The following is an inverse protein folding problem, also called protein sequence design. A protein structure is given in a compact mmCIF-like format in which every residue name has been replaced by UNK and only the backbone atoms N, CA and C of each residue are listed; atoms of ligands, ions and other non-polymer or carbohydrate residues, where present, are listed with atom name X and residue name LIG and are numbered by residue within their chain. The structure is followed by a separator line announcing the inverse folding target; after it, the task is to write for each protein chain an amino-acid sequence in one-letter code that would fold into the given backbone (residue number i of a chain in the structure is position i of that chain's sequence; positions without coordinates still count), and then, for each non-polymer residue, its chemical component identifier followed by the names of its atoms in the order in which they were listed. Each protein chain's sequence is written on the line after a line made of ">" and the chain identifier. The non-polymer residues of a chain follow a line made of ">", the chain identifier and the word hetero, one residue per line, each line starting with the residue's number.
data_IF_324160204687
#
_entry.id   IF_324160204687
#
_cell.length_a   1.000
_cell.length_b   1.000
_cell.length_c   1.000
_cell.angle_alpha   90.00
_cell.angle_beta   90.00
_cell.angle_gamma   90.00
#
_symmetry.space_group_name_H-M   'P 1'
#
loop_
_entity.id
_entity.type
_entity.pdbx_description
1 polymer ?
#
# COMPACT_ATOMS: atom_id res chain seq x y z
N UNK A 1 13.54 23.61 -3.71
CA UNK A 1 12.52 22.66 -3.84
C UNK A 1 11.67 23.65 -5.37
N UNK A 2 11.60 22.88 -6.08
CA UNK A 2 10.12 23.25 -7.08
C UNK A 2 9.98 21.75 -7.72
N UNK A 3 8.68 21.54 -6.92
CA UNK A 3 7.99 20.14 -7.31
C UNK A 3 6.75 19.82 -6.74
N UNK A 4 5.82 19.48 -7.07
CA UNK A 4 4.01 18.75 -6.91
C UNK A 4 4.22 18.67 -5.45
N UNK A 5 3.47 18.39 -4.30
CA UNK A 5 3.26 17.74 -3.27
C UNK A 5 1.68 17.23 -3.56
N UNK A 6 1.94 15.59 -2.62
CA UNK A 6 0.51 15.43 -2.29
C UNK A 6 0.32 15.88 -0.94
N UNK A 7 -1.12 16.32 -0.90
CA UNK A 7 -1.37 16.84 0.59
C UNK A 7 -2.78 15.68 1.11
N UNK A 8 -2.30 15.32 1.98
CA UNK A 8 -3.46 14.08 2.98
C UNK A 8 -4.09 15.28 3.74
N UNK A 9 -5.34 15.69 3.71
CA UNK A 9 -5.52 16.45 4.90
C UNK A 9 -7.02 16.05 5.63
N UNK A 10 -6.67 15.40 6.94
CA UNK A 10 -7.66 14.62 7.45
C UNK A 10 -8.74 15.42 8.64
N UNK A 11 -9.62 15.23 8.75
CA UNK A 11 -10.06 16.15 10.02
C UNK A 11 -10.23 15.55 11.02
N UNK A 12 -9.65 16.13 11.84
CA UNK A 12 -9.41 15.41 13.38
C UNK A 12 -10.66 15.24 14.24
N UNK A 13 -10.58 14.22 14.76
CA UNK A 13 -11.81 14.24 16.38
C UNK A 13 -11.37 15.04 17.74
N UNK A 14 -11.09 16.48 18.01
CA UNK A 14 -11.57 16.79 19.14
C UNK A 14 -12.05 16.12 20.02
N UNK A 15 -11.09 15.55 21.36
CA UNK A 15 -11.75 14.90 22.57
C UNK A 15 -13.32 15.48 23.03
N UNK A 16 -13.01 16.87 23.13
CA UNK A 16 -13.95 17.99 23.43
C UNK A 16 -14.22 18.73 22.69
N UNK A 17 -15.44 19.38 22.51
CA UNK A 17 -16.07 20.55 21.50
C UNK A 17 -16.74 19.94 20.25
N UNK A 18 -16.55 20.90 18.81
CA UNK A 18 -17.37 21.11 17.73
C UNK A 18 -16.64 19.85 16.93
N UNK A 19 -17.25 19.08 16.43
CA UNK A 19 -16.76 17.82 15.78
C UNK A 19 -16.26 16.62 16.91
N UNK A 20 -16.47 16.66 17.91
CA UNK A 20 -16.47 15.63 18.72
C UNK A 20 -16.97 14.21 18.68
N UNK A 21 -18.22 14.54 17.76
CA UNK A 21 -18.73 13.38 17.49
C UNK A 21 -19.30 13.14 16.12
N UNK A 22 -18.16 13.26 15.15
CA UNK A 22 -18.05 12.91 13.42
C UNK A 22 -17.54 11.92 13.50
N UNK A 23 -18.37 11.18 12.86
CA UNK A 23 -17.96 9.70 12.86
C UNK A 23 -16.59 9.77 11.27
N UNK A 24 -16.84 10.25 10.60
CA UNK A 24 -15.65 10.60 9.44
C UNK A 24 -14.40 11.06 9.88
N UNK A 25 -14.55 11.19 11.55
CA UNK A 25 -13.03 11.80 11.66
C UNK A 25 -12.32 11.12 12.42
N UNK A 26 -10.93 11.01 12.19
CA UNK A 26 -9.92 10.11 12.30
C UNK A 26 -9.79 10.51 14.22
N UNK A 27 -9.40 9.62 14.48
CA UNK A 27 -8.40 9.44 16.52
C UNK A 27 -7.17 9.97 16.00
N UNK A 28 -6.92 10.70 17.03
CA UNK A 28 -5.24 11.30 17.04
C UNK A 28 -4.35 10.12 17.15
N UNK A 29 -4.91 9.33 17.68
CA UNK A 29 -4.01 7.94 18.07
C UNK A 29 -3.62 7.21 16.94
N UNK A 30 -4.56 7.13 16.29
CA UNK A 30 -4.06 5.76 15.05
C UNK A 30 -3.01 6.77 13.73
N UNK A 31 -3.75 8.30 13.69
CA UNK A 31 -2.40 9.11 12.71
C UNK A 31 -1.42 9.15 12.94
N UNK A 32 -1.19 9.40 14.67
CA UNK A 32 -0.05 9.30 14.93
C UNK A 32 0.81 7.87 14.51
N UNK A 33 0.49 6.75 14.88
CA UNK A 33 1.30 5.78 13.85
C UNK A 33 1.58 6.01 12.94
N UNK A 34 0.48 6.12 11.99
CA UNK A 34 0.73 6.72 10.43
C UNK A 34 2.01 7.40 10.27
N UNK A 35 1.99 8.77 10.89
CA UNK A 35 3.08 9.73 10.50
C UNK A 35 4.10 9.13 11.34
N UNK A 36 4.26 8.36 12.65
CA UNK A 36 5.75 7.96 12.72
C UNK A 36 6.04 6.87 11.98
N UNK A 37 5.07 6.47 10.97
CA UNK A 37 5.52 5.02 9.79
C UNK A 37 6.37 5.80 8.75
N UNK A 38 5.84 7.41 8.53
CA UNK A 38 5.90 7.88 7.09
C UNK A 38 7.57 8.39 7.67
N UNK A 39 7.60 9.04 8.80
CA UNK A 39 9.34 9.37 9.20
C UNK A 39 9.98 8.23 9.06
N UNK A 40 9.77 7.50 9.53
CA UNK A 40 10.55 5.95 9.78
C UNK A 40 11.19 5.34 8.25
N UNK A 41 10.08 5.27 7.29
CA UNK A 41 10.37 4.75 6.34
C UNK A 41 10.77 5.51 5.21
N UNK A 42 10.46 6.90 5.47
CA UNK A 42 10.81 7.83 4.28
C UNK A 42 11.93 8.33 3.65
N UNK A 43 13.54 7.55 4.15
CA UNK A 43 14.60 7.68 3.69
C UNK A 43 14.74 6.36 2.94
N UNK A 44 14.05 5.06 2.90
CA UNK A 44 13.85 4.00 1.98
C UNK A 44 13.64 3.88 0.71
N UNK A 45 14.28 3.47 0.30
CA UNK A 45 14.09 3.69 -1.24
C UNK A 45 12.85 2.63 -1.92
N UNK A 46 11.80 3.46 -2.30
CA UNK A 46 10.75 2.71 -3.11
C UNK A 46 9.19 3.22 -2.12
N UNK A 47 9.76 3.64 -0.84
CA UNK A 47 8.64 4.43 -0.30
C UNK A 47 8.43 5.88 -0.31
N UNK A 48 7.59 6.99 0.07
CA UNK A 48 7.17 8.21 -0.23
C UNK A 48 7.77 8.92 0.38
N UNK A 49 8.61 10.09 0.07
CA UNK A 49 9.29 10.93 0.94
C UNK A 49 8.27 11.54 1.85
N UNK A 50 8.61 11.70 3.23
CA UNK A 50 7.58 12.54 3.81
C UNK A 50 8.22 13.74 3.87
N UNK A 51 7.36 15.02 3.85
CA UNK A 51 7.70 16.63 3.82
C UNK A 51 7.56 16.95 4.86
N UNK A 52 6.85 16.60 5.97
CA UNK A 52 5.96 17.01 7.06
C UNK A 52 4.57 17.22 7.21
N UNK A 53 4.14 17.63 8.38
CA UNK A 53 2.98 17.49 9.34
C UNK A 53 2.47 18.62 9.89
N UNK A 54 1.59 19.24 9.57
CA UNK A 54 1.17 20.30 10.25
C UNK A 54 -0.41 20.10 10.33
N UNK A 55 -0.74 20.66 11.98
CA UNK A 55 -1.97 20.90 12.40
C UNK A 55 -2.84 22.18 12.07
N UNK A 56 -3.75 22.27 10.97
CA UNK A 56 -4.48 23.59 10.79
C UNK A 56 -6.02 23.55 11.54
N UNK A 57 -6.01 24.62 11.90
CA UNK A 57 -7.63 25.34 12.53
C UNK A 57 -8.48 25.95 11.12
N UNK A 58 -9.17 26.21 10.84
CA UNK A 58 -10.64 26.56 10.46
C UNK A 58 -11.04 26.50 9.07
N UNK A 59 -11.94 26.85 8.26
CA UNK A 59 -12.48 26.43 7.22
C UNK A 59 -11.62 26.17 5.32
N UNK A 60 -12.21 25.06 5.07
CA UNK A 60 -10.98 24.05 4.46
C UNK A 60 -10.77 25.57 2.98
N UNK A 61 -9.78 25.65 2.67
CA UNK A 61 -9.03 26.61 1.56
C UNK A 61 -10.06 26.73 0.23
N UNK A 62 -9.97 27.92 -0.48
CA UNK A 62 -10.83 28.02 -1.87
C UNK A 62 -10.32 26.95 -3.00
N UNK A 63 -8.96 27.15 -3.20
CA UNK A 63 -8.02 26.06 -3.28
C UNK A 63 -8.38 24.97 -3.42
N UNK A 64 -8.30 24.08 -2.41
CA UNK A 64 -8.87 22.87 -2.33
C UNK A 64 -10.24 22.28 -2.36
N UNK A 65 -11.39 23.21 -2.10
CA UNK A 65 -12.86 23.63 -2.75
C UNK A 65 -12.73 23.12 -3.50
N UNK A 66 -11.92 24.42 -4.87
CA UNK A 66 -12.35 24.18 -6.19
C UNK A 66 -11.56 22.67 -6.68
N UNK A 67 -10.65 22.00 -6.05
CA UNK A 67 -10.03 20.66 -6.49
C UNK A 67 -11.00 19.83 -6.34
N UNK A 68 -11.52 19.59 -4.72
CA UNK A 68 -12.24 18.69 -4.85
C UNK A 68 -13.96 19.03 -5.51
N UNK A 69 -14.19 19.78 -5.78
CA UNK A 69 -15.52 20.54 -6.77
C UNK A 69 -15.02 19.78 -8.39
N UNK A 70 -13.89 20.14 -8.69
CA UNK A 70 -13.88 19.33 -10.22
C UNK A 70 -13.55 17.63 -10.11
N UNK A 71 -13.24 17.64 -8.92
CA UNK A 71 -13.22 16.20 -9.04
C UNK A 71 -14.40 15.02 -8.89
N UNK A 72 -15.27 16.19 -7.82
CA UNK A 72 -16.82 14.96 -7.54
C UNK A 72 -17.74 15.44 -8.69
N UNK A 73 -17.73 16.36 -9.45
CA UNK A 73 -18.46 16.29 -10.24
C UNK A 73 -18.16 16.12 -11.52
N UNK A 74 -17.38 15.42 -11.85
CA UNK A 74 -17.00 14.34 -12.89
C UNK A 74 -17.68 12.76 -12.65
N UNK A 75 -17.85 12.02 -13.87
CA UNK A 75 -18.30 10.94 -13.81
C UNK A 75 -17.05 9.83 -13.34
N UNK A 76 -17.41 9.35 -12.35
CA UNK A 76 -16.55 8.18 -12.15
C UNK A 76 -16.16 7.28 -12.91
N UNK A 77 -14.74 6.74 -12.84
CA UNK A 77 -13.49 6.11 -14.37
C UNK A 77 -14.37 4.84 -13.68
N UNK A 78 -14.37 3.79 -14.99
CA UNK A 78 -14.45 2.33 -15.04
C UNK A 78 -14.20 1.60 -14.02
N UNK A 79 -13.18 2.55 -13.28
CA UNK A 79 -12.95 1.07 -11.76
C UNK A 79 -13.06 1.53 -10.21
N UNK A 80 -13.77 3.28 -10.51
CA UNK A 80 -14.61 3.82 -9.43
C UNK A 80 -15.22 2.08 -8.29
N UNK A 81 -14.95 2.84 -7.57
CA UNK A 81 -15.85 1.80 -6.04
C UNK A 81 -17.14 1.69 -6.01
N UNK A 82 -17.91 0.67 -6.00
CA UNK A 82 -19.17 0.18 -5.81
C UNK A 82 -20.24 2.03 -5.45
N UNK A 83 -19.69 1.95 -4.31
CA UNK A 83 -20.30 3.16 -3.50
C UNK A 83 -20.21 4.73 -4.16
N UNK A 84 -18.82 4.96 -4.81
CA UNK A 84 -18.50 5.64 -5.68
C UNK A 84 -19.50 6.17 -6.85
N UNK A 85 -19.91 4.87 -7.43
CA UNK A 85 -20.59 4.40 -8.54
C UNK A 85 -22.48 4.82 -8.22
N UNK A 86 -22.27 4.46 -7.02
CA UNK A 86 -24.43 4.54 -6.66
C UNK A 86 -24.72 5.78 -6.08
N UNK A 87 -23.27 6.24 -5.62
CA UNK A 87 -23.56 7.79 -4.97
C UNK A 87 -23.61 8.60 -6.07
N UNK A 88 -22.83 8.40 -7.20
CA UNK A 88 -23.04 9.55 -8.68
C UNK A 88 -24.39 8.98 -9.04
N UNK A 89 -24.75 7.93 -8.92
CA UNK A 89 -26.09 7.78 -9.96
C UNK A 89 -27.30 7.73 -9.14
N UNK A 90 -27.53 8.39 -7.97
CA UNK A 90 -28.01 8.61 -6.75
C UNK A 90 -27.95 9.84 -7.08
N UNK A 91 -27.10 10.98 -7.82
CA UNK A 91 -26.93 12.67 -8.16
C UNK A 91 -26.31 13.08 -6.66
N UNK A 92 -25.83 12.32 -5.67
CA UNK A 92 -24.77 12.74 -4.72
C UNK A 92 -23.33 13.43 -4.58
N UNK A 93 -22.96 13.12 -5.64
CA UNK A 93 -21.54 13.11 -6.38
C UNK A 93 -20.46 11.90 -5.90
N UNK A 94 -19.41 12.10 -6.18
CA UNK A 94 -18.02 10.95 -6.30
C UNK A 94 -18.20 10.93 -4.19
N UNK A 95 -18.14 11.93 -3.70
CA UNK A 95 -17.52 11.93 -2.25
C UNK A 95 -18.44 11.10 -1.74
N UNK A 96 -18.12 10.01 -0.41
CA UNK A 96 -18.58 9.50 0.30
C UNK A 96 -18.71 10.45 1.84
N UNK A 97 -17.68 11.71 1.53
CA UNK A 97 -17.39 12.63 2.48
C UNK A 97 -18.42 14.03 2.44
N UNK A 98 -18.95 14.77 3.48
CA UNK A 98 -19.80 15.79 3.25
C UNK A 98 -18.45 16.79 2.09
N UNK A 99 -19.62 17.71 1.81
CA UNK A 99 -18.82 18.96 0.93
C UNK A 99 -17.60 19.33 1.98
N UNK A 100 -16.80 20.11 1.67
CA UNK A 100 -15.65 20.37 2.57
C UNK A 100 -16.15 21.61 3.36
N UNK A 101 -17.16 22.69 2.20
CA UNK A 101 -17.33 23.84 2.84
C UNK A 101 -18.21 23.34 3.96
N UNK A 102 -18.35 22.64 4.70
CA UNK A 102 -19.98 22.21 5.93
C UNK A 102 -18.63 21.87 6.93
N UNK A 103 -17.46 22.08 6.51
CA UNK A 103 -16.41 22.23 7.72
C UNK A 103 -16.15 23.21 9.19
N UNK A 104 -16.78 23.08 9.79
CA UNK A 104 -16.85 24.20 10.78
C UNK A 104 -15.18 25.31 11.36
N UNK A 105 -15.79 26.49 10.83
CA UNK A 105 -14.19 27.26 11.41
C UNK A 105 -13.42 27.12 12.23
N UNK A 106 -14.00 26.28 13.58
CA UNK A 106 -13.19 25.89 14.77
C UNK A 106 -12.85 24.55 14.17
N UNK A 107 -12.80 23.96 13.09
CA UNK A 107 -12.30 22.40 12.40
C UNK A 107 -10.65 22.34 12.72
N UNK A 108 -10.32 21.49 13.38
CA UNK A 108 -8.98 20.96 13.38
C UNK A 108 -8.77 20.19 12.43
N UNK A 109 -7.76 19.90 11.52
CA UNK A 109 -6.89 19.19 10.52
C UNK A 109 -5.94 18.72 10.54
N UNK A 110 -5.00 17.63 10.49
CA UNK A 110 -4.14 17.13 10.22
C UNK A 110 -4.05 17.25 8.69
N UNK A 111 -3.15 18.11 8.30
CA UNK A 111 -2.37 17.88 6.94
C UNK A 111 -0.89 17.51 7.00
N UNK A 112 -0.67 16.52 6.27
CA UNK A 112 0.41 15.76 6.03
C UNK A 112 0.89 16.22 4.50
N UNK A 113 2.05 16.69 4.11
CA UNK A 113 2.71 16.86 2.58
C UNK A 113 3.62 15.87 2.68
N UNK A 114 3.51 15.33 1.40
CA UNK A 114 4.25 14.26 0.88
C UNK A 114 4.76 14.43 -0.36
N UNK A 115 5.93 14.10 -0.69
CA UNK A 115 6.44 14.21 -2.17
C UNK A 115 5.78 13.76 -3.18
N UNK A 116 5.99 13.89 -4.41
CA UNK A 116 5.35 14.00 -5.69
C UNK A 116 6.05 12.29 -6.44
N UNK A 117 4.29 11.74 -5.92
CA UNK A 117 4.91 10.21 -5.54
C UNK A 117 4.87 9.67 -7.48
N UNK A 118 4.28 11.02 -8.44
CA UNK A 118 3.20 10.59 -9.97
C UNK A 118 2.46 9.83 -9.84
N UNK A 119 1.55 8.70 -10.76
CA UNK A 119 0.80 8.44 -10.80
C UNK A 119 0.48 7.13 -10.00
N UNK A 120 -1.05 6.91 -9.41
CA UNK A 120 -1.22 5.91 -8.96
C UNK A 120 -1.57 4.28 -9.79
N UNK A 121 -1.28 3.20 -9.64
CA UNK A 121 -1.38 2.08 -10.47
C UNK A 121 -2.84 1.72 -10.96
N UNK A 122 -3.77 1.97 -10.48
CA UNK A 122 -5.22 2.14 -10.56
C UNK A 122 -5.77 2.81 -11.57
N UNK A 123 -4.68 3.94 -11.48
CA UNK A 123 -4.88 4.94 -12.87
C UNK A 123 -4.27 4.95 -13.94
N UNK A 124 -3.09 4.22 -13.58
CA UNK A 124 -1.75 3.88 -14.51
C UNK A 124 -2.01 2.97 -15.81
N UNK A 125 -1.92 2.86 -16.75
CA UNK A 125 -1.80 2.47 -18.09
C UNK A 125 -0.59 1.27 -17.68
N UNK A 126 -0.53 -0.19 -17.96
CA UNK A 126 0.82 -0.73 -18.19
C UNK A 126 0.55 -1.00 -19.33
N UNK A 127 1.68 -1.01 -20.10
CA UNK A 127 1.59 -1.45 -21.88
C UNK A 127 2.88 -2.12 -22.30
N UNK A 128 3.70 -2.12 -21.37
CA UNK A 128 5.48 -3.24 -21.78
C UNK A 128 5.42 -4.12 -20.69
N UNK A 129 5.97 -5.20 -21.18
CA UNK A 129 6.44 -6.30 -20.49
C UNK A 129 7.50 -5.72 -19.33
N UNK A 130 8.69 -4.73 -19.96
CA UNK A 130 9.40 -4.31 -18.79
C UNK A 130 8.82 -3.56 -17.76
N UNK A 131 7.62 -2.54 -17.91
CA UNK A 131 6.91 -1.92 -17.07
C UNK A 131 6.18 -2.84 -15.51
N UNK A 132 5.82 -4.95 -16.23
CA UNK A 132 5.41 -5.36 -15.13
C UNK A 132 6.66 -6.02 -14.53
N UNK A 133 7.40 -5.64 -14.94
CA UNK A 133 8.69 -6.80 -13.92
C UNK A 133 8.97 -5.30 -12.80
N UNK A 134 9.09 -4.15 -13.73
CA UNK A 134 9.76 -3.44 -12.89
C UNK A 134 8.69 -2.81 -11.60
N UNK A 135 7.45 -2.92 -11.70
CA UNK A 135 6.22 -2.60 -10.62
C UNK A 135 6.38 -3.77 -9.66
N UNK A 136 6.60 -5.38 -10.12
CA UNK A 136 6.75 -6.18 -9.72
C UNK A 136 8.23 -6.15 -8.29
N UNK A 137 8.97 -6.19 -9.50
CA UNK A 137 10.41 -6.10 -8.53
C UNK A 137 10.98 -5.50 -7.56
N UNK A 138 10.13 -3.73 -7.96
CA UNK A 138 10.07 -2.45 -7.10
C UNK A 138 9.52 -2.58 -6.06
N UNK A 139 8.45 -3.32 -6.30
CA UNK A 139 7.21 -3.82 -4.98
C UNK A 139 8.03 -4.66 -4.00
N UNK A 140 8.56 -5.59 -4.25
CA UNK A 140 8.86 -6.69 -3.65
C UNK A 140 10.46 -6.05 -2.91
N UNK A 141 11.19 -5.68 -3.68
CA UNK A 141 12.56 -4.76 -3.19
C UNK A 141 12.13 -3.83 -2.26
N UNK A 142 10.87 -2.95 -2.37
CA UNK A 142 11.08 -2.31 -1.05
C UNK A 142 10.27 -3.01 0.06
N UNK A 143 9.35 -3.57 0.39
CA UNK A 143 8.47 -4.36 1.02
C UNK A 143 9.94 -5.26 1.67
N UNK A 144 10.69 -6.02 1.07
CA UNK A 144 11.67 -6.73 1.95
C UNK A 144 12.21 -5.57 2.24
N UNK A 145 13.23 -4.40 2.06
CA UNK A 145 14.05 -3.80 2.75
C UNK A 145 13.21 -2.88 4.07
N UNK A 146 11.56 -2.66 3.98
CA UNK A 146 11.63 -2.19 5.16
C UNK A 146 11.35 -3.64 6.15
N UNK A 147 10.72 -4.38 5.67
CA UNK A 147 10.89 -5.80 6.34
C UNK A 147 12.00 -5.78 7.09
N UNK A 148 13.25 -5.64 6.33
CA UNK A 148 14.64 -5.97 6.96
C UNK A 148 15.16 -4.91 8.08
N UNK A 149 14.48 -3.54 7.67
CA UNK A 149 14.74 -2.63 8.52
C UNK A 149 14.03 -2.29 9.81
N UNK A 150 12.66 -2.47 9.70
CA UNK A 150 11.66 -2.19 10.62
C UNK A 150 10.77 -3.29 11.09
N UNK A 151 10.62 -4.22 10.34
CA UNK A 151 9.94 -5.26 10.39
C UNK A 151 8.49 -5.08 10.09
N UNK A 152 8.38 -4.26 8.78
CA UNK A 152 7.60 -3.37 8.11
C UNK A 152 6.47 -4.38 7.73
N UNK A 153 5.60 -3.77 7.85
CA UNK A 153 3.94 -4.41 7.23
C UNK A 153 2.98 -3.65 6.69
N UNK A 154 3.04 -3.84 5.26
CA UNK A 154 1.93 -2.60 4.54
C UNK A 154 0.13 -2.43 5.00
N UNK A 155 0.35 -3.97 5.29
CA UNK A 155 -1.51 -4.17 5.28
C UNK A 155 -2.78 -3.84 4.18
N UNK A 156 -2.12 -2.84 3.43
CA UNK A 156 -3.09 -2.46 2.49
C UNK A 156 -2.28 -1.74 0.90
N UNK A 157 -2.02 -3.02 0.99
CA UNK A 157 -1.09 -2.25 -0.34
C UNK A 157 -1.89 -2.65 -1.81
N UNK A 158 -2.81 -2.07 -2.15
CA UNK A 158 -3.77 -2.00 -3.45
C UNK A 158 -3.44 -1.10 -4.01
N UNK A 159 -3.95 -1.15 -5.00
CA UNK A 159 -3.37 -0.34 -6.81
C UNK A 159 -3.43 1.39 -6.36
N UNK A 160 -3.83 1.69 -5.67
CA UNK A 160 -4.01 3.28 -5.14
C UNK A 160 -3.12 3.21 -4.28
N UNK A 161 -2.39 2.46 -3.84
CA UNK A 161 -1.33 2.84 -2.94
C UNK A 161 0.17 2.32 -3.54
N UNK A 162 0.42 2.51 -4.73
CA UNK A 162 1.32 2.23 -5.82
C UNK A 162 1.00 3.44 -6.78
N UNK A 163 2.60 4.56 -6.24
CA UNK A 163 2.48 5.32 -7.77
C UNK A 163 3.84 4.67 -8.48
N UNK A 164 3.46 5.41 -9.58
CA UNK A 164 4.25 5.24 -10.73
C UNK A 164 4.78 6.39 -11.48
N UNK A 165 6.06 6.74 -11.39
CA UNK A 165 6.86 8.07 -12.51
C UNK A 165 8.10 7.38 -12.90
N UNK A 166 8.15 7.84 -14.37
CA UNK A 166 9.23 8.07 -15.42
C UNK A 166 10.48 8.57 -14.81
N UNK A 167 11.16 8.05 -14.13
CA UNK A 167 12.31 8.37 -14.00
C UNK A 167 13.51 8.44 -14.55
N UNK A 168 13.78 7.26 -15.53
CA UNK A 168 14.92 7.05 -15.98
C UNK A 168 14.45 6.56 -18.03
N UNK A 169 15.38 6.51 -18.77
CA UNK A 169 15.57 5.90 -20.43
C UNK A 169 14.53 4.56 -20.00
N UNK A 170 14.07 4.38 -21.02
CA UNK A 170 13.06 2.74 -20.88
C UNK A 170 14.10 2.09 -21.68
N UNK A 171 14.45 1.13 -21.58
CA UNK A 171 15.41 0.04 -22.45
C UNK A 171 14.72 -1.55 -22.53
N UNK A 172 15.11 -2.18 -23.19
CA UNK A 172 14.53 -3.59 -23.59
C UNK A 172 15.37 -4.75 -22.53
N UNK A 173 14.78 -5.40 -22.17
CA UNK A 173 15.01 -6.79 -21.28
C UNK A 173 15.84 -7.47 -22.28
N UNK A 174 17.03 -8.05 -22.35
CA UNK A 174 17.64 -8.93 -22.92
C UNK A 174 17.38 -10.07 -23.24
N UNK A 175 17.52 -10.79 -24.52
CA UNK A 175 17.06 -11.90 -24.39
C UNK A 175 18.03 -13.04 -23.98
N UNK A 176 17.15 -13.93 -23.16
CA UNK A 176 18.02 -15.10 -22.14
C UNK A 176 18.55 -16.10 -23.02
N UNK A 177 19.36 -15.56 -24.44
CA UNK A 177 20.06 -16.53 -24.73
C UNK A 177 21.56 -15.90 -24.67
N UNK A 178 22.26 -15.44 -23.57
CA UNK A 178 23.57 -14.94 -23.43
C UNK A 178 23.66 -15.42 -22.35
N UNK A 179 25.24 -16.15 -21.85
CA UNK A 179 25.42 -16.97 -20.44
C UNK A 179 25.61 -15.62 -19.55
N UNK A 180 25.55 -14.15 -20.11
CA UNK A 180 25.73 -12.94 -18.52
C UNK A 180 24.03 -13.18 -17.91
N UNK A 181 24.09 -12.73 -16.75
CA UNK A 181 23.13 -12.30 -15.57
C UNK A 181 21.43 -11.86 -16.19
N UNK A 182 20.51 -12.56 -15.89
CA UNK A 182 19.11 -12.36 -16.79
C UNK A 182 18.56 -11.57 -16.31
N UNK A 183 18.88 -10.20 -15.48
CA UNK A 183 18.72 -8.96 -15.19
C UNK A 183 17.18 -8.65 -15.64
N UNK A 184 16.04 -8.54 -14.53
CA UNK A 184 14.60 -7.94 -15.51
C UNK A 184 14.27 -6.51 -14.62
N UNK A 185 15.22 -6.20 -13.14
CA UNK A 185 14.50 -4.81 -13.29
C UNK A 185 15.52 -3.68 -13.78
N UNK A 186 14.81 -2.87 -13.62
CA UNK A 186 15.32 -1.31 -14.87
C UNK A 186 15.53 -1.01 -16.09
N UNK A 187 14.15 -1.83 -16.34
CA UNK A 187 14.15 -1.92 -17.98
C UNK A 187 13.31 -0.22 -18.55
N UNK A 188 11.96 -0.32 -17.70
CA UNK A 188 10.66 0.51 -18.29
C UNK A 188 10.99 1.86 -17.82
N UNK A 189 12.07 1.87 -16.69
CA UNK A 189 12.05 3.59 -16.71
C UNK A 189 11.85 4.40 -15.36
N UNK A 190 10.24 3.21 -15.27
CA UNK A 190 9.86 3.74 -13.76
C UNK A 190 10.67 3.58 -12.92
N UNK A 191 9.84 4.49 -11.77
CA UNK A 191 10.26 4.48 -10.60
C UNK A 191 8.64 4.14 -9.97
N UNK A 192 8.67 3.25 -8.60
CA UNK A 192 7.83 2.95 -8.19
C UNK A 192 7.94 3.48 -6.65
N UNK A 193 6.59 3.89 -6.00
CA UNK A 193 6.50 4.04 -4.51
C UNK A 193 5.40 4.16 -4.08
N UNK A 194 5.55 3.64 -2.85
CA UNK A 194 4.40 2.66 -1.94
C UNK A 194 3.93 4.03 -1.08
N UNK A 195 2.45 3.69 -0.55
CA UNK A 195 1.92 5.61 0.04
C UNK A 195 0.89 4.27 1.04
N UNK A 196 0.30 5.24 1.29
CA UNK A 196 -0.58 5.15 2.93
C UNK A 196 -0.35 3.41 3.59
N UNK A 197 0.12 4.28 5.19
CA UNK A 197 0.75 3.67 5.86
C UNK A 197 -0.63 3.58 7.06
N UNK A 198 -1.72 4.13 7.00
CA UNK A 198 -2.84 3.60 7.67
C UNK A 198 -2.97 2.61 8.09
N UNK A 199 -2.99 1.43 8.19
CA UNK A 199 -3.40 -0.05 8.39
C UNK A 199 -1.84 -0.50 8.62
N UNK A 200 -0.65 0.04 8.65
CA UNK A 200 0.68 -0.81 8.43
C UNK A 200 0.83 -0.72 9.79
N UNK A 201 1.85 -1.59 9.94
CA UNK A 201 3.18 -1.89 11.12
C UNK A 201 3.96 -1.81 10.92
N UNK A 202 5.32 -1.14 11.84
CA UNK A 202 6.55 -1.07 12.14
C UNK A 202 7.38 -1.21 13.34
N UNK A 203 8.26 -1.51 13.68
CA UNK A 203 8.86 -1.20 14.45
C UNK A 203 10.60 -0.22 14.62
N UNK A 204 9.89 0.62 15.57
CA UNK A 204 11.01 1.54 15.44
C UNK A 204 12.49 1.04 16.23
N UNK A 205 13.71 1.84 16.13
CA UNK A 205 14.84 1.74 16.91
C UNK A 205 15.22 1.29 18.10
N UNK A 206 14.10 2.09 18.46
CA UNK A 206 14.23 1.99 20.31
C UNK A 206 12.82 0.27 20.97
N UNK A 207 12.71 -0.56 19.60
CA UNK A 207 11.77 -1.37 19.86
C UNK A 207 10.52 -1.10 19.82
N UNK A 208 9.79 -0.14 19.89
CA UNK A 208 8.55 0.50 20.20
C UNK A 208 7.85 0.37 18.68
N UNK A 209 6.43 -0.89 18.77
CA UNK A 209 6.00 -1.42 18.01
C UNK A 209 4.60 -0.33 17.54
N UNK A 210 4.98 0.41 16.11
CA UNK A 210 3.73 1.45 15.53
C UNK A 210 2.81 0.15 14.86
N UNK A 211 1.63 0.63 15.02
CA UNK A 211 0.65 -0.38 14.41
C UNK A 211 -1.06 0.24 14.38
N UNK A 212 -1.81 -0.61 13.65
CA UNK A 212 -3.46 0.58 13.87
C UNK A 212 -3.93 -1.19 14.12
N UNK A 213 -4.66 -1.41 15.30
CA UNK A 213 -5.58 -2.07 15.87
C UNK A 213 -7.17 -2.76 14.94
N UNK A 214 -6.45 -3.58 13.93
CA UNK A 214 -7.43 -4.15 13.12
C UNK A 214 -8.54 -5.15 13.83
N UNK A 215 -8.12 -5.23 15.07
CA UNK A 215 -9.53 -5.76 15.68
C UNK A 215 -10.35 -5.11 16.25
N UNK A 216 -10.06 -3.43 16.56
CA UNK A 216 -10.86 -2.44 17.19
C UNK A 216 -12.11 -2.93 16.24
N UNK A 217 -13.35 -2.78 17.13
CA UNK A 217 -14.55 -2.64 16.19
C UNK A 217 -14.98 -1.56 15.21
N UNK A 218 -14.26 -0.43 15.76
CA UNK A 218 -14.13 0.68 14.14
C UNK A 218 -13.92 0.18 12.95
N UNK A 219 -13.10 -1.27 12.54
CA UNK A 219 -12.22 -1.28 11.88
C UNK A 219 -13.32 -2.86 11.04
N UNK A 220 -14.18 -2.97 11.83
CA UNK A 220 -15.11 -4.61 11.30
C UNK A 220 -15.36 -4.70 10.03
N UNK A 221 -16.02 -3.81 9.35
CA UNK A 221 -16.25 -3.17 7.95
C UNK A 221 -15.09 -4.06 6.98
N UNK A 222 -13.62 -3.31 7.57
CA UNK A 222 -13.03 -4.41 6.46
C UNK A 222 -12.87 -6.06 6.43
N UNK A 223 -13.36 -6.53 7.04
CA UNK A 223 -13.67 -7.99 6.95
C UNK A 223 -14.77 -8.31 7.08
N UNK A 224 -15.86 -7.84 6.62
CA UNK A 224 -17.05 -8.42 6.50
C UNK A 224 -17.25 -8.87 5.12
N UNK A 225 -18.40 -8.96 4.77
CA UNK A 225 -17.98 -10.23 3.66
C UNK A 225 -18.87 -9.06 2.39
N UNK A 226 -18.61 -9.20 1.10
CA UNK A 226 -18.93 -8.19 0.10
C UNK A 226 -20.37 -8.50 -0.39
N UNK A 227 -21.28 -7.43 -0.04
CA UNK A 227 -22.26 -6.73 -0.46
C UNK A 227 -22.87 -7.81 -1.96
N UNK A 228 -23.96 -8.55 -2.04
CA UNK A 228 -23.94 -8.35 -3.62
C UNK A 228 -24.19 -7.09 -4.25
N UNK A 229 -23.53 -7.34 -5.44
CA UNK A 229 -23.17 -5.92 -6.51
C UNK A 229 -21.63 -5.37 -6.25
N UNK A 230 -20.85 -5.95 -5.24
CA UNK A 230 -19.52 -5.52 -5.18
C UNK A 230 -18.54 -5.68 -6.44
N UNK A 231 -17.82 -5.05 -7.17
CA UNK A 231 -17.01 -5.34 -8.09
C UNK A 231 -16.19 -6.38 -7.79
N UNK A 232 -15.69 -7.19 -8.56
CA UNK A 232 -14.39 -8.02 -8.84
C UNK A 232 -13.17 -7.87 -8.15
N UNK A 233 -12.55 -6.80 -8.66
CA UNK A 233 -11.54 -5.83 -7.69
C UNK A 233 -11.35 -5.88 -6.64
N UNK A 234 -12.75 -4.67 -6.09
CA UNK A 234 -12.59 -4.87 -4.62
C UNK A 234 -12.61 -6.29 -3.87
N UNK A 235 -13.54 -6.75 -4.19
CA UNK A 235 -13.76 -8.62 -3.55
C UNK A 235 -12.39 -8.92 -3.86
N UNK A 236 -11.35 -9.09 -4.75
CA UNK A 236 -10.09 -9.66 -4.50
C UNK A 236 -9.86 -9.03 -3.46
N UNK A 237 -9.33 -7.34 -3.02
CA UNK A 237 -8.84 -6.64 -2.50
C UNK A 237 -8.91 -7.68 -1.04
N UNK A 238 -10.43 -7.19 -0.51
CA UNK A 238 -11.46 -8.09 0.88
C UNK A 238 -11.09 -8.96 0.79
N UNK A 239 -10.66 -10.03 0.01
CA UNK A 239 -9.71 -11.55 0.05
C UNK A 239 -8.60 -11.63 0.79
N UNK A 240 -8.06 -10.54 0.32
CA UNK A 240 -6.35 -10.09 1.04
C UNK A 240 -6.93 -9.62 2.57
N UNK A 241 -7.48 -8.92 3.12
CA UNK A 241 -7.82 -8.53 4.39
C UNK A 241 -8.11 -9.93 5.32
N UNK A 242 -9.27 -10.44 4.47
CA UNK A 242 -9.50 -11.64 4.80
C UNK A 242 -8.31 -13.00 5.82
N UNK A 243 -7.43 -13.26 4.42
CA UNK A 243 -6.44 -13.68 4.49
C UNK A 243 -5.57 -13.53 5.51
N UNK A 244 -5.14 -12.01 5.54
CA UNK A 244 -4.49 -11.55 6.75
C UNK A 244 -5.24 -11.67 8.14
N UNK A 245 -6.42 -11.80 8.44
CA UNK A 245 -7.38 -11.90 9.86
C UNK A 245 -6.99 -13.54 10.33
N UNK A 246 -7.48 -14.31 9.15
CA UNK A 246 -7.43 -15.56 8.88
C UNK A 246 -5.67 -16.36 9.76
N UNK A 247 -4.72 -15.41 9.39
CA UNK A 247 -3.24 -15.69 9.72
C UNK A 247 -2.80 -15.16 10.90
N UNK A 248 -2.96 -14.08 11.14
CA UNK A 248 -3.12 -13.60 12.89
C UNK A 248 -3.59 -14.41 13.61
N UNK A 249 -4.79 -14.94 13.53
CA UNK A 249 -5.65 -15.41 14.30
C UNK A 249 -5.43 -16.91 14.53
N UNK A 250 -4.98 -17.60 13.29
CA UNK A 250 -4.21 -18.56 13.48
C UNK A 250 -3.13 -18.77 14.51
N UNK A 251 -1.77 -18.11 13.80
CA UNK A 251 -1.04 -17.67 14.59
C UNK A 251 -0.87 -17.29 16.24
N UNK A 252 -1.61 -16.45 16.32
CA UNK A 252 -2.08 -16.25 17.73
C UNK A 252 -2.31 -17.60 18.63
N UNK A 253 -3.23 -18.57 17.48
CA UNK A 253 -3.72 -19.68 18.41
C UNK A 253 -2.63 -20.94 18.76
N UNK A 254 -1.84 -20.71 17.98
CA UNK A 254 -0.12 -21.26 17.66
C UNK A 254 0.29 -20.97 18.95
N UNK A 255 0.38 -19.63 19.24
CA UNK A 255 1.57 -19.02 20.37
C UNK A 255 0.83 -19.01 21.86
N UNK A 256 -0.37 -19.16 21.52
CA UNK A 256 -1.41 -19.32 22.83
C UNK A 256 -1.39 -20.90 23.38
N UNK A 257 -1.32 -21.37 22.92
CA UNK A 257 -0.92 -22.86 23.34
C UNK A 257 0.42 -23.28 24.24
N UNK A 258 1.15 -22.21 24.55
CA UNK A 258 2.71 -22.40 24.98
C UNK A 258 2.94 -21.61 25.93
N UNK A 259 2.01 -20.51 26.28
CA UNK A 259 2.19 -19.61 27.52
C UNK A 259 0.93 -20.06 28.81
N UNK A 260 1.32 -20.02 30.02
CA UNK A 260 0.14 -20.20 30.76
C UNK A 260 -0.37 -18.53 31.06
N UNK A 261 -1.57 -18.80 31.16
CA UNK A 261 -2.55 -17.49 30.99
C UNK A 261 -2.29 -16.79 32.44
N UNK A 262 -1.35 -15.72 32.62
CA UNK A 262 -1.13 -15.16 33.79
C UNK A 262 -1.30 -13.45 32.77
N UNK A 263 -2.25 -12.62 32.37
CA UNK A 263 -1.62 -11.46 32.85
C UNK A 263 -3.09 -10.69 31.46
N UNK A 264 -3.97 -9.74 32.25
CA UNK A 264 -5.12 -9.52 31.43
C UNK A 264 -5.36 -8.25 30.47
N UNK A 265 -4.05 -8.03 29.94
CA UNK A 265 -4.04 -7.16 28.94
C UNK A 265 -2.62 -7.73 27.79
N UNK A 266 -3.00 -8.65 27.14
CA UNK A 266 -2.08 -9.16 26.05
C UNK A 266 -1.66 -8.54 25.12
N UNK A 267 -0.63 -7.91 24.40
CA UNK A 267 -0.41 -7.45 23.55
C UNK A 267 -1.23 -7.72 22.11
N UNK A 268 -1.89 -6.57 21.23
CA UNK A 268 -2.67 -7.18 20.55
C UNK A 268 -2.52 -7.78 19.40
N UNK A 269 -2.99 -8.90 18.44
CA UNK A 269 -2.52 -9.81 17.59
C UNK A 269 -1.38 -8.75 16.54
N UNK A 270 -2.02 -8.01 16.17
CA UNK A 270 -1.90 -6.89 15.10
C UNK A 270 -0.73 -5.69 15.41
N UNK A 271 0.07 -6.18 16.61
CA UNK A 271 1.07 -5.39 17.18
C UNK A 271 2.50 -6.23 16.84
N UNK A 272 2.09 -7.89 16.80
CA UNK A 272 3.19 -8.60 16.37
C UNK A 272 3.46 -9.02 14.72
N UNK A 273 4.86 -9.56 14.73
CA UNK A 273 5.42 -8.96 13.27
C UNK A 273 4.96 -10.48 12.30
N UNK A 274 4.11 -10.17 11.30
CA UNK A 274 3.37 -11.49 10.75
C UNK A 274 4.25 -10.82 9.11
N UNK A 275 5.09 -11.12 8.58
CA UNK A 275 5.34 -10.58 7.43
C UNK A 275 4.96 -11.48 6.15
N UNK A 276 4.48 -12.27 6.35
CA UNK A 276 3.34 -13.47 5.26
C UNK A 276 2.42 -12.22 5.12
N UNK A 277 1.79 -10.85 5.69
CA UNK A 277 0.77 -10.02 5.57
C UNK A 277 1.54 -9.42 4.23
N UNK A 278 2.15 -8.94 4.04
CA UNK A 278 3.48 -8.51 2.79
C UNK A 278 3.48 -9.75 0.96
N UNK A 279 3.75 -10.70 1.89
CA UNK A 279 3.41 -11.44 0.77
C UNK A 279 2.18 -11.69 0.27
N UNK A 280 0.95 -12.00 0.88
CA UNK A 280 -0.52 -11.75 0.46
C UNK A 280 -1.18 -10.73 -0.40
N UNK A 281 -0.45 -9.29 -0.02
CA UNK A 281 -0.33 -8.27 -0.77
C UNK A 281 0.53 -8.25 -2.33
N UNK A 282 1.91 -8.80 -2.16
CA UNK A 282 2.79 -8.63 -3.63
C UNK A 282 1.96 -9.97 -4.51
N UNK A 283 1.60 -10.68 -3.87
CA UNK A 283 0.71 -11.50 -5.10
C UNK A 283 -0.54 -10.83 -5.32
N UNK A 284 -1.71 -10.13 -4.46
CA UNK A 284 -2.28 -9.00 -5.39
C UNK A 284 -1.75 -8.53 -6.08
N UNK A 285 -0.89 -7.45 -6.08
CA UNK A 285 -0.50 -6.42 -6.48
C UNK A 285 0.42 -7.32 -8.17
N UNK A 286 0.67 -8.35 -8.27
CA UNK A 286 1.00 -9.85 -9.07
C UNK A 286 0.13 -9.88 -10.02
N UNK A 287 -1.13 -9.90 -9.84
CA UNK A 287 -2.46 -10.20 -10.28
C UNK A 287 -3.30 -9.47 -10.94
N UNK A 288 -3.20 -7.77 -10.41
CA UNK A 288 -3.59 -6.73 -10.47
C UNK A 288 -3.34 -6.40 -11.48
N UNK A 289 -1.59 -6.10 -12.26
CA UNK A 289 -1.05 -5.96 -13.09
C UNK A 289 -1.30 -6.67 -14.24
N UNK A 290 -1.36 -8.19 -13.91
CA UNK A 290 -1.28 -8.81 -15.16
C UNK A 290 -2.89 -9.07 -15.89
N UNK A 291 -3.84 -8.54 -14.58
CA UNK A 291 -5.46 -8.44 -15.17
C UNK A 291 -5.64 -7.06 -15.98
N UNK A 292 -4.81 -6.07 -15.39
CA UNK A 292 -4.67 -4.77 -16.08
C UNK A 292 -4.02 -4.20 -17.17
N UNK A 293 -2.97 -5.22 -17.52
CA UNK A 293 -2.05 -4.81 -18.78
C UNK A 293 -2.93 -4.78 -20.15
N UNK A 294 -2.84 -3.63 -20.61
CA UNK A 294 -3.08 -2.69 -21.52
C UNK A 294 -2.23 -2.96 -22.55
N UNK A 295 -1.20 -3.43 -22.77
CA UNK A 295 -0.17 -3.87 -23.67
C UNK A 295 -0.69 -4.79 -24.54
N UNK A 296 0.62 -5.85 -25.43
CA UNK A 296 0.50 -6.38 -26.63
C UNK A 296 0.35 -7.69 -26.12
N UNK A 297 -0.70 -8.34 -26.21
CA UNK A 297 -0.91 -10.17 -25.55
C UNK A 297 0.52 -10.63 -25.62
N UNK A 298 1.05 -10.89 -26.38
CA UNK A 298 2.13 -12.14 -26.72
C UNK A 298 3.67 -11.28 -25.69
N UNK A 299 3.84 -9.76 -24.94
CA UNK A 299 3.99 -9.34 -24.06
C UNK A 299 3.91 -10.16 -22.98
N UNK A 300 2.38 -10.04 -22.48
CA UNK A 300 1.70 -10.66 -21.38
C UNK A 300 2.16 -12.18 -21.29
N UNK A 301 2.34 -12.12 -22.08
CA UNK A 301 1.87 -14.21 -22.82
C UNK A 301 3.59 -14.54 -21.96
N UNK A 302 4.34 -14.02 -22.55
CA UNK A 302 5.91 -14.19 -22.20
C UNK A 302 6.25 -13.97 -21.08
N UNK A 303 5.62 -12.55 -19.95
CA UNK A 303 5.79 -12.40 -18.38
C UNK A 303 5.00 -13.59 -17.89
N UNK A 304 4.07 -13.84 -17.85
CA UNK A 304 3.26 -14.53 -17.33
C UNK A 304 3.98 -16.40 -17.44
N UNK A 305 4.90 -16.42 -18.74
CA UNK A 305 5.35 -17.54 -18.45
C UNK A 305 6.57 -17.62 -17.76
N UNK A 306 7.54 -16.54 -17.82
CA UNK A 306 8.29 -16.19 -17.06
C UNK A 306 8.42 -16.36 -15.65
N UNK A 307 7.61 -15.73 -15.17
CA UNK A 307 6.99 -15.53 -13.99
C UNK A 307 6.28 -16.47 -13.03
N UNK A 308 6.21 -17.95 -14.01
CA UNK A 308 4.79 -18.74 -13.82
C UNK A 308 5.25 -19.38 -12.41
N UNK A 309 6.16 -19.71 -12.05
CA UNK A 309 6.92 -20.65 -10.96
C UNK A 309 6.97 -19.76 -9.50
N UNK A 310 6.85 -18.32 -9.69
CA UNK A 310 7.69 -17.51 -8.58
C UNK A 310 5.79 -17.02 -8.13
N UNK A 311 4.85 -16.83 -9.40
CA UNK A 311 3.36 -16.52 -9.31
C UNK A 311 2.72 -17.59 -8.89
N UNK A 312 2.82 -19.09 -8.85
CA UNK A 312 2.27 -20.35 -8.21
C UNK A 312 2.83 -20.58 -7.03
N UNK A 313 4.19 -20.06 -6.46
CA UNK A 313 4.73 -19.95 -4.72
C UNK A 313 3.76 -19.10 -4.20
N UNK A 314 3.53 -18.22 -4.42
CA UNK A 314 3.33 -16.55 -4.35
C UNK A 314 2.03 -16.87 -3.31
N UNK A 315 1.08 -17.63 -4.04
CA UNK A 315 -0.24 -18.46 -3.91
C UNK A 315 -0.30 -19.29 -2.75
N UNK A 316 0.57 -19.79 -2.46
CA UNK A 316 0.81 -20.43 -1.59
C UNK A 316 1.33 -20.55 0.04
N UNK A 317 0.19 -20.91 1.06
CA UNK A 317 1.18 -20.49 2.25
C UNK A 317 2.04 -21.05 2.94
N UNK A 318 3.44 -20.81 3.60
CA UNK A 318 4.03 -21.00 4.23
C UNK A 318 4.21 -22.71 4.26
N UNK A 319 3.38 -23.22 4.96
CA UNK A 319 3.08 -24.57 5.22
C UNK A 319 3.11 -25.57 3.89
N UNK A 320 2.78 -24.91 2.98
CA UNK A 320 2.35 -25.50 1.24
C UNK A 320 3.48 -25.23 0.39
N UNK A 321 4.88 -24.95 1.40
CA UNK A 321 6.31 -24.49 0.43
C UNK A 321 6.00 -23.13 -0.06
N UNK A 322 5.16 -22.11 0.30
CA UNK A 322 5.10 -20.83 0.10
C UNK A 322 6.10 -20.35 0.30
N UNK A 323 6.31 -19.04 0.74
CA UNK A 323 6.90 -17.64 1.39
C UNK A 323 6.28 -17.39 2.52
N UNK A 324 7.24 -17.00 3.47
CA UNK A 324 7.11 -16.68 5.24
C UNK A 324 7.22 -15.27 4.91
N UNK A 325 7.72 -14.12 4.38
CA UNK A 325 7.93 -12.74 4.00
C UNK A 325 8.31 -12.59 2.47
N UNK A 326 7.94 -11.53 2.38
CA UNK A 326 8.67 -10.53 1.25
C UNK A 326 10.45 -10.72 0.92
N UNK A 327 11.00 -10.35 2.28
CA UNK A 327 12.46 -10.90 1.80
C UNK A 327 12.68 -12.03 1.78
N UNK A 328 11.94 -13.49 1.84
CA UNK A 328 12.35 -15.07 1.75
C UNK A 328 12.13 -14.87 -0.03
N UNK A 329 11.00 -14.17 -0.72
CA UNK A 329 10.88 -13.89 -2.03
C UNK A 329 11.81 -12.80 -2.63
N UNK A 330 12.95 -11.97 -2.42
CA UNK A 330 13.54 -11.44 -2.44
C UNK A 330 14.86 -12.46 -2.43
N UNK A 331 14.93 -12.96 -1.73
CA UNK A 331 16.33 -14.09 -1.70
C UNK A 331 16.48 -14.76 -2.81
N UNK A 332 14.82 -15.49 -3.69
CA UNK A 332 14.41 -16.04 -4.42
C UNK A 332 15.09 -15.07 -6.08
N UNK A 333 14.47 -14.01 -5.82
CA UNK A 333 14.63 -13.25 -7.04
C UNK A 333 16.02 -12.75 -7.39
N UNK A 334 17.09 -12.82 -6.39
CA UNK A 334 18.44 -12.64 -6.57
C UNK A 334 19.22 -13.75 -7.11
N UNK A 335 18.66 -15.08 -6.38
CA UNK A 335 19.17 -16.48 -6.64
C UNK A 335 18.83 -16.62 -8.45
N UNK A 336 17.85 -15.82 -8.42
CA UNK A 336 17.64 -16.25 -10.22
C UNK A 336 18.01 -14.82 -10.79
N UNK A 337 18.92 -14.31 -10.60
CA UNK A 337 19.59 -13.40 -11.19
C UNK A 337 18.67 -12.44 -11.93
N UNK A 338 17.47 -12.15 -11.38
CA UNK A 338 16.06 -11.20 -12.02
C UNK A 338 16.57 -9.82 -11.53
N UNK A 339 17.30 -9.74 -10.25
CA UNK A 339 17.79 -8.05 -9.72
C UNK A 339 18.75 -8.44 -9.62
N UNK A 340 19.82 -7.32 -9.87
CA UNK A 340 21.22 -7.18 -9.10
C UNK A 340 21.36 -7.35 -7.75
N UNK A 341 22.28 -7.51 -7.13
CA UNK A 341 22.77 -7.50 -5.83
C UNK A 341 23.78 -5.58 -6.22
N UNK A 342 23.34 -4.93 -5.59
CA UNK A 342 24.03 -3.78 -5.35
C UNK A 342 24.89 -4.33 -4.56
N UNK A 343 26.32 -4.26 -4.88
CA UNK A 343 27.28 -4.60 -4.49
C UNK A 343 27.34 -3.19 -4.03
N UNK A 344 27.23 -2.60 -2.97
CA UNK A 344 27.74 -1.45 -2.34
C UNK A 344 29.40 -0.83 -2.49
N UNK A 345 29.64 -0.40 -4.15
CA UNK A 345 30.47 0.09 -4.43
C UNK A 345 30.52 1.74 -3.54
N UNK A 346 30.68 1.67 -1.96
CA UNK A 346 31.47 2.29 -1.12
C UNK A 346 33.02 2.14 -1.29
N UNK A 347 33.30 1.93 -2.17
CA UNK A 347 34.48 2.24 -2.53
C UNK A 347 34.94 3.26 -2.72
N UNK A 348 35.46 4.25 -1.59
CA UNK A 348 35.92 5.49 -1.58
C UNK A 348 36.72 6.50 -2.33
N UNK A 349 36.70 7.30 -2.71
CA UNK A 349 37.84 8.23 -2.80
C UNK A 349 37.46 9.90 -2.34
#
# INVERSE_FOLDING_TARGET
>A
PSGSSILKILALRPPRGPGSRRETACKVEDVLSEVAILDLVTDVSGFVIFRGVFVAKGGVPKGVLRAWEGWNDKAPSANASAEESEAWEAGEGRSAFPHPSRYHKDQLFLVIELGDAGKDLEHYELMTREELWDVFLGTAMALATGEDMFGFEHRDLHEGNICLRHAGAASVIPPTTSSSDPGRYGFSGLEITLLDYTLSRAMTEEGKTLFLDLDDPENEALFEACEPGTKEQERKQRRVYSAMREHVVAQEKVSSGKQKRDDAKGESRWAKHHPYTNVLWLAYVLEYCITHFSGAKPALKLFEEEIADVRARLRKGKEKGGWGSVAEVREELWVRGWVGVEEDEREGE
#
